data_IF_138228895738
#
_entry.id   IF_138228895738
#
_cell.length_a   1.000
_cell.length_b   1.000
_cell.length_c   1.000
_cell.angle_alpha   90.00
_cell.angle_beta   90.00
_cell.angle_gamma   90.00
#
_symmetry.space_group_name_H-M   'P 1'
#
loop_
_entity.id
_entity.type
_entity.pdbx_description
1 polymer ?
#
# COMPACT_ATOMS: atom_id res chain seq x y z
N UNK A 1 13.75 -29.26 -68.26
CA UNK A 1 11.88 -28.07 -68.01
C UNK A 1 11.46 -28.99 -66.83
N UNK A 2 11.81 -29.67 -66.46
CA UNK A 2 11.08 -30.55 -65.09
C UNK A 2 11.76 -30.12 -63.60
N UNK A 3 13.24 -30.76 -64.41
CA UNK A 3 14.00 -30.56 -63.16
C UNK A 3 14.34 -29.09 -62.54
N UNK A 4 14.15 -27.39 -63.49
CA UNK A 4 14.41 -26.37 -62.93
C UNK A 4 12.96 -26.23 -62.39
N UNK A 5 12.20 -26.81 -62.80
CA UNK A 5 10.99 -26.48 -62.22
C UNK A 5 10.11 -27.14 -60.64
N UNK A 6 10.78 -28.45 -60.19
CA UNK A 6 11.24 -29.05 -59.22
C UNK A 6 12.16 -28.11 -58.20
N UNK A 7 13.04 -27.66 -58.92
CA UNK A 7 13.80 -26.81 -58.05
C UNK A 7 13.23 -25.71 -57.65
N UNK A 8 12.90 -25.01 -58.36
CA UNK A 8 11.75 -23.81 -58.02
C UNK A 8 10.73 -24.18 -56.85
N UNK A 9 10.17 -25.33 -56.67
CA UNK A 9 8.97 -26.09 -55.35
C UNK A 9 10.07 -25.72 -54.48
N UNK A 10 11.13 -26.93 -54.63
CA UNK A 10 12.00 -26.97 -53.53
C UNK A 10 12.24 -25.96 -52.68
N UNK A 11 12.31 -24.76 -53.26
CA UNK A 11 13.04 -23.24 -52.99
C UNK A 11 12.06 -22.64 -52.17
N UNK A 12 10.72 -23.12 -53.14
CA UNK A 12 9.19 -22.14 -52.06
C UNK A 12 9.30 -23.26 -50.88
N UNK A 13 9.73 -24.70 -51.06
CA UNK A 13 9.01 -25.23 -50.04
C UNK A 13 9.86 -24.63 -48.80
N UNK A 14 11.63 -24.78 -48.89
CA UNK A 14 12.20 -24.27 -48.05
C UNK A 14 12.24 -22.64 -46.83
N UNK A 15 11.39 -21.84 -48.30
CA UNK A 15 11.34 -20.39 -47.54
C UNK A 15 9.95 -20.94 -46.29
N UNK A 16 9.11 -21.45 -47.13
CA UNK A 16 8.14 -21.91 -46.01
C UNK A 16 8.16 -22.10 -44.96
N UNK A 17 8.97 -23.53 -45.30
CA UNK A 17 9.63 -23.95 -43.50
C UNK A 17 10.39 -22.80 -42.18
N UNK A 18 10.78 -21.92 -43.02
CA UNK A 18 11.54 -20.63 -42.63
C UNK A 18 10.22 -19.91 -41.83
N UNK A 19 9.43 -20.00 -42.83
CA UNK A 19 8.13 -18.72 -42.08
C UNK A 19 7.44 -19.46 -41.14
N UNK A 20 7.37 -20.78 -41.18
CA UNK A 20 6.66 -21.51 -40.16
C UNK A 20 7.44 -21.30 -39.01
N UNK A 21 9.29 -21.40 -38.46
CA UNK A 21 9.80 -21.30 -37.59
C UNK A 21 9.61 -19.81 -37.23
N UNK A 22 9.93 -18.93 -37.97
CA UNK A 22 9.62 -17.71 -37.67
C UNK A 22 8.15 -17.29 -36.94
N UNK A 23 7.27 -17.66 -37.21
CA UNK A 23 6.13 -17.91 -36.87
C UNK A 23 5.97 -18.28 -35.35
N UNK A 24 6.25 -19.34 -35.34
CA UNK A 24 6.51 -20.39 -33.93
C UNK A 24 7.53 -19.34 -33.00
N UNK A 25 8.37 -19.06 -33.61
CA UNK A 25 9.51 -17.74 -32.76
C UNK A 25 9.30 -16.97 -32.34
N UNK A 26 8.05 -16.09 -32.99
CA UNK A 26 7.03 -14.65 -32.76
C UNK A 26 6.43 -14.89 -31.58
N UNK A 27 5.49 -16.42 -31.66
CA UNK A 27 4.76 -16.75 -30.72
C UNK A 27 4.88 -17.10 -30.01
N UNK A 28 6.32 -17.95 -29.09
CA UNK A 28 6.70 -17.71 -28.13
C UNK A 28 7.42 -16.72 -27.44
N UNK A 29 8.45 -15.93 -28.57
CA UNK A 29 8.37 -14.47 -27.50
C UNK A 29 7.26 -13.32 -27.28
N UNK A 30 5.93 -13.28 -28.02
CA UNK A 30 4.50 -12.86 -27.44
C UNK A 30 4.11 -13.66 -26.37
N UNK A 31 3.89 -14.86 -25.91
CA UNK A 31 3.78 -15.30 -25.00
C UNK A 31 4.28 -15.01 -23.83
N UNK A 32 6.08 -15.51 -24.18
CA UNK A 32 6.54 -14.68 -22.93
C UNK A 32 6.93 -13.27 -22.40
N UNK A 33 6.47 -12.17 -23.35
CA UNK A 33 6.29 -11.17 -22.90
C UNK A 33 4.70 -11.14 -21.83
N UNK A 34 4.15 -11.54 -22.52
CA UNK A 34 2.39 -11.48 -22.10
C UNK A 34 2.86 -11.92 -20.73
N UNK A 35 3.54 -13.09 -20.54
CA UNK A 35 3.60 -13.66 -19.15
C UNK A 35 4.71 -12.58 -18.28
N UNK A 36 5.41 -11.90 -18.67
CA UNK A 36 6.31 -11.03 -18.11
C UNK A 36 5.20 -9.67 -17.51
N UNK A 37 4.23 -9.39 -18.18
CA UNK A 37 3.70 -8.54 -17.85
C UNK A 37 2.77 -8.27 -16.51
N UNK A 38 1.97 -9.87 -16.57
CA UNK A 38 1.28 -10.64 -15.70
C UNK A 38 1.95 -10.72 -14.43
N UNK A 39 3.28 -11.16 -14.51
CA UNK A 39 3.93 -11.12 -13.59
C UNK A 39 4.50 -9.80 -12.68
N UNK A 40 4.57 -8.87 -13.39
CA UNK A 40 4.80 -7.64 -12.97
C UNK A 40 3.34 -7.06 -12.45
N UNK A 41 2.42 -7.50 -12.67
CA UNK A 41 0.98 -7.03 -12.17
C UNK A 41 0.97 -7.64 -10.72
N UNK A 42 1.49 -9.02 -10.50
CA UNK A 42 1.34 -9.81 -9.48
C UNK A 42 2.32 -9.54 -8.33
N UNK A 43 3.70 -9.18 -8.87
CA UNK A 43 4.66 -8.35 -8.19
C UNK A 43 4.21 -7.06 -7.04
N UNK A 44 3.57 -6.63 -8.09
CA UNK A 44 3.10 -4.93 -7.94
C UNK A 44 1.85 -5.52 -6.60
N UNK A 45 0.67 -6.14 -6.56
CA UNK A 45 -0.58 -6.78 -5.93
C UNK A 45 0.42 -7.31 -4.65
N UNK A 46 1.43 -7.74 -4.66
CA UNK A 46 2.00 -8.85 -3.21
C UNK A 46 2.70 -7.71 -2.96
N UNK A 47 3.68 -6.79 -3.09
CA UNK A 47 4.38 -5.45 -2.31
C UNK A 47 2.98 -4.71 -1.62
N UNK A 48 2.09 -4.46 -2.67
CA UNK A 48 1.00 -3.72 -1.82
C UNK A 48 0.36 -4.43 -0.59
N UNK A 49 0.49 -5.58 -0.75
CA UNK A 49 -0.83 -6.65 0.25
C UNK A 49 0.24 -6.51 1.37
N UNK A 50 1.70 -6.76 1.04
CA UNK A 50 2.97 -6.88 2.45
C UNK A 50 3.16 -5.67 3.22
N UNK A 51 3.13 -4.52 2.64
CA UNK A 51 2.95 -3.11 3.01
C UNK A 51 1.84 -2.58 4.28
N UNK A 52 0.21 -3.40 3.55
CA UNK A 52 -0.90 -3.49 4.43
C UNK A 52 -0.80 -4.48 5.79
N UNK A 53 0.08 -5.81 5.29
CA UNK A 53 -0.16 -5.98 6.63
C UNK A 53 0.78 -5.64 7.67
N UNK A 54 1.93 -5.02 7.29
CA UNK A 54 2.89 -4.61 7.61
C UNK A 54 2.32 -3.35 8.68
N UNK A 55 1.58 -2.59 8.24
CA UNK A 55 0.41 -1.60 8.54
C UNK A 55 -0.20 -2.27 9.91
N UNK A 56 -0.58 -3.22 9.10
CA UNK A 56 -1.28 -3.99 10.57
C UNK A 56 -0.89 -4.18 11.91
N UNK A 57 0.50 -5.07 11.00
CA UNK A 57 1.13 -5.39 12.43
C UNK A 57 2.16 -4.37 13.24
N UNK A 58 2.44 -3.37 12.83
CA UNK A 58 2.97 -2.15 13.78
C UNK A 58 1.58 -1.43 14.32
N UNK A 59 0.37 -1.68 14.55
CA UNK A 59 -0.25 -1.10 14.95
C UNK A 59 -0.39 -2.36 15.88
N UNK A 60 -1.13 -3.40 15.57
CA UNK A 60 -0.84 -4.36 16.97
C UNK A 60 0.17 -4.52 18.04
N UNK A 61 1.00 -4.39 16.89
CA UNK A 61 2.54 -4.23 18.14
C UNK A 61 2.55 -3.13 19.21
N UNK A 62 2.33 -1.89 18.91
CA UNK A 62 1.78 -0.57 19.69
C UNK A 62 0.88 -0.88 20.53
N UNK A 63 0.02 -1.50 20.08
CA UNK A 63 -1.19 -1.55 20.81
C UNK A 63 -0.78 -2.52 22.42
N UNK A 64 -0.69 -3.95 21.95
CA UNK A 64 0.27 -4.94 22.68
C UNK A 64 1.00 -4.32 23.55
N UNK A 65 2.13 -3.35 23.27
CA UNK A 65 3.47 -2.98 24.07
C UNK A 65 2.66 -1.68 24.84
N UNK A 66 2.02 -1.27 24.54
CA UNK A 66 0.92 0.17 25.66
C UNK A 66 0.03 -0.97 26.76
N UNK A 67 -0.40 -1.81 26.10
CA UNK A 67 -1.15 -2.84 27.24
C UNK A 67 -0.18 -3.42 28.31
N UNK A 68 1.22 -3.77 27.77
CA UNK A 68 2.25 -4.84 28.66
C UNK A 68 2.92 -3.47 29.68
N UNK A 69 3.15 -2.23 29.31
CA UNK A 69 3.64 -0.98 29.88
C UNK A 69 2.27 -0.84 31.20
N UNK A 70 1.24 -0.81 30.77
CA UNK A 70 0.32 -0.47 31.76
C UNK A 70 0.33 -1.52 32.78
N UNK A 71 -0.09 -2.99 32.56
CA UNK A 71 0.39 -4.11 33.69
C UNK A 71 1.28 -3.57 34.16
N UNK A 72 2.88 -3.69 33.64
CA UNK A 72 4.14 -3.34 34.60
C UNK A 72 3.42 -1.97 35.61
N UNK A 73 3.02 -1.15 34.93
CA UNK A 73 2.80 0.31 35.83
C UNK A 73 1.87 -0.58 36.91
N UNK A 74 1.18 -1.00 36.85
CA UNK A 74 -0.01 -1.72 37.67
C UNK A 74 0.41 -2.48 38.29
N UNK A 75 1.51 -3.46 38.45
CA UNK A 75 2.49 -4.22 39.19
C UNK A 75 2.80 -3.50 39.84
N UNK A 76 3.89 -2.27 39.08
CA UNK A 76 4.91 -1.60 40.50
C UNK A 76 3.90 -0.59 41.37
N UNK A 77 2.94 -0.07 40.99
CA UNK A 77 1.76 0.42 42.05
C UNK A 77 1.02 -0.51 43.16
N UNK A 78 0.94 -1.61 43.01
CA UNK A 78 0.35 -3.20 43.52
C UNK A 78 1.84 -2.67 44.45
N UNK A 79 3.00 -3.16 44.25
CA UNK A 79 3.89 -3.82 44.99
C UNK A 79 4.43 -2.47 45.96
N UNK A 80 4.41 -1.06 45.40
CA UNK A 80 4.29 -0.08 46.44
C UNK A 80 3.09 0.11 47.42
N UNK A 81 2.13 -0.45 47.42
CA UNK A 81 0.84 -0.59 47.83
C UNK A 81 1.30 -1.65 49.05
N UNK A 82 1.91 -2.61 49.01
CA UNK A 82 2.01 -3.90 49.67
C UNK A 82 2.96 -3.48 50.76
N UNK A 83 4.12 -2.63 50.27
CA UNK A 83 5.08 -2.05 51.55
C UNK A 83 4.40 -1.13 52.35
N UNK A 84 3.67 -0.48 51.59
CA UNK A 84 2.97 0.53 52.57
C UNK A 84 1.95 -0.30 53.66
N UNK A 85 1.28 -0.81 52.90
CA UNK A 85 0.38 -2.16 54.06
C UNK A 85 1.53 -2.85 54.91
N UNK A 86 2.37 -3.29 54.94
CA UNK A 86 3.08 -4.23 55.60
C UNK A 86 3.52 -2.58 56.42
N UNK A 87 4.03 -1.37 55.86
CA UNK A 87 4.67 -0.63 56.86
C UNK A 87 3.46 0.03 57.68
N UNK A 88 2.18 0.10 57.67
CA UNK A 88 0.78 0.69 58.63
C UNK A 88 1.31 -0.78 59.69
N UNK A 89 1.11 -1.92 58.99
CA UNK A 89 1.18 -2.86 60.26
C UNK A 89 2.23 -2.91 61.38
N UNK A 90 3.70 -2.67 60.37
CA UNK A 90 4.82 -2.41 61.39
C UNK A 90 4.42 -1.00 62.57
N UNK A 91 4.15 -0.34 61.96
CA UNK A 91 3.53 1.03 62.88
C UNK A 91 2.92 0.56 63.69
N UNK A 92 1.63 -0.09 63.80
CA UNK A 92 0.69 -0.57 64.87
C UNK A 92 1.39 -1.16 65.97
N UNK A 93 2.75 -1.54 66.05
CA UNK A 93 3.94 -2.39 67.06
C UNK A 93 4.33 -1.73 67.52
N UNK A 94 4.46 0.09 67.75
CA UNK A 94 5.46 1.00 67.89
C UNK A 94 4.95 0.95 69.64
N UNK A 95 5.67 0.93 70.15
CA UNK A 95 5.88 1.05 71.65
C UNK A 95 5.38 2.46 71.91
N UNK A 96 5.99 3.47 71.60
CA UNK A 96 6.24 5.14 72.00
C UNK A 96 4.91 5.81 70.98
N UNK A 97 4.08 6.15 71.78
CA UNK A 97 2.64 6.65 71.58
C UNK A 97 2.79 8.04 70.35
N UNK A 98 3.91 9.03 70.49
CA UNK A 98 4.41 10.03 69.97
C UNK A 98 4.68 9.58 68.15
N UNK A 99 5.72 8.71 68.50
CA UNK A 99 6.16 7.97 67.35
C UNK A 99 5.08 7.13 66.25
N UNK A 100 4.24 6.70 67.28
CA UNK A 100 2.94 5.98 66.50
C UNK A 100 2.46 7.37 65.30
N UNK A 101 2.03 7.62 66.40
CA UNK A 101 1.42 9.21 65.81
C UNK A 101 1.98 10.05 64.40
N UNK A 102 2.72 10.21 64.67
CA UNK A 102 3.52 10.64 63.58
C UNK A 102 4.14 9.73 62.57
N UNK A 103 4.17 8.26 62.57
CA UNK A 103 4.08 7.25 61.46
C UNK A 103 2.64 7.37 61.00
N UNK A 104 1.53 7.24 61.35
CA UNK A 104 0.48 6.78 61.33
C UNK A 104 0.13 8.42 59.84
N UNK A 105 0.34 9.48 60.74
CA UNK A 105 -0.06 10.96 59.94
C UNK A 105 1.01 10.64 58.57
N UNK A 106 1.96 10.21 58.65
CA UNK A 106 2.72 10.08 57.13
C UNK A 106 2.42 9.16 56.41
N UNK A 107 1.74 7.97 56.73
CA UNK A 107 1.53 6.92 55.82
C UNK A 107 -0.31 6.98 55.70
N UNK A 108 -0.71 7.49 56.22
CA UNK A 108 -2.22 7.79 55.67
C UNK A 108 -1.88 8.71 54.77
N UNK A 109 -1.01 9.69 54.59
CA UNK A 109 -0.89 11.09 53.44
C UNK A 109 -0.62 9.89 51.91
N UNK A 110 0.72 9.16 52.55
CA UNK A 110 1.09 8.33 51.07
C UNK A 110 -0.06 7.55 50.70
N UNK A 111 -1.15 6.87 51.38
CA UNK A 111 -2.12 6.11 50.76
C UNK A 111 -3.22 7.18 50.35
N UNK A 112 -3.57 8.26 50.42
CA UNK A 112 -4.65 9.53 49.58
C UNK A 112 -3.51 9.99 48.22
N UNK A 113 -2.34 10.11 48.55
CA UNK A 113 -1.09 10.74 47.89
C UNK A 113 -1.72 9.17 46.22
N UNK A 114 -1.49 8.13 46.67
CA UNK A 114 -1.40 6.92 46.15
C UNK A 114 -2.41 6.47 45.26
N UNK A 115 -3.98 6.08 46.02
CA UNK A 115 -5.17 6.34 45.82
C UNK A 115 -5.78 7.13 44.89
N UNK A 116 -4.98 8.38 44.00
CA UNK A 116 -5.29 9.27 43.11
C UNK A 116 -5.08 8.78 41.69
N UNK A 117 -3.90 8.13 42.03
CA UNK A 117 -2.98 7.54 40.64
C UNK A 117 -3.49 6.55 39.58
N UNK A 118 -4.04 5.98 40.58
CA UNK A 118 -4.94 4.21 39.98
C UNK A 118 -5.71 4.89 39.13
N UNK A 119 -6.87 5.69 38.96
CA UNK A 119 -7.94 5.83 38.53
C UNK A 119 -7.49 6.40 36.80
N UNK A 120 -6.28 7.04 36.56
CA UNK A 120 -6.29 7.25 35.23
C UNK A 120 -5.50 7.11 34.00
N UNK A 121 -5.37 5.31 34.62
CA UNK A 121 -4.22 4.41 33.76
C UNK A 121 -5.11 3.26 32.65
N UNK A 122 -6.21 3.35 32.45
CA UNK A 122 -7.18 2.54 32.00
C UNK A 122 -6.97 2.51 30.50
N UNK A 123 -7.01 1.58 29.84
CA UNK A 123 -7.72 1.95 28.00
C UNK A 123 -8.59 2.16 28.08
N UNK A 124 -8.69 2.59 26.78
CA UNK A 124 -10.22 3.50 26.09
C UNK A 124 -10.66 2.18 26.45
N UNK A 125 -12.55 2.12 25.83
CA UNK A 125 -13.03 0.95 25.69
C UNK A 125 -12.97 0.68 24.35
N UNK A 126 -12.77 -0.23 24.00
CA UNK A 126 -12.77 -0.63 22.40
C UNK A 126 -10.94 -0.48 21.73
N UNK A 127 -10.07 -0.32 23.06
CA UNK A 127 -8.92 -0.43 22.63
C UNK A 127 -8.56 -1.68 21.54
N UNK A 128 -8.86 -3.17 22.04
CA UNK A 128 -8.31 -4.17 21.48
C UNK A 128 -9.20 -4.06 19.66
N UNK A 129 -9.84 -3.18 19.57
CA UNK A 129 -10.59 -2.99 18.02
C UNK A 129 -9.50 -3.09 17.12
N UNK A 130 -9.84 -3.21 15.47
CA UNK A 130 -8.62 -3.57 14.40
C UNK A 130 -9.86 -3.45 13.28
N UNK A 131 -10.98 -3.37 13.80
CA UNK A 131 -11.96 -3.00 13.08
C UNK A 131 -11.74 -2.08 11.82
N UNK A 132 -11.35 -0.58 11.90
CA UNK A 132 -10.75 -0.22 10.59
C UNK A 132 -10.17 -0.70 9.66
N UNK A 133 -9.66 -1.78 9.80
CA UNK A 133 -8.94 -2.27 8.82
C UNK A 133 -9.80 -2.82 7.82
N UNK A 134 -9.98 -2.17 7.00
CA UNK A 134 -11.02 -2.38 5.85
C UNK A 134 -10.60 -2.57 4.37
N UNK A 135 -10.59 -3.51 3.56
CA UNK A 135 -10.04 -3.15 2.25
C UNK A 135 -11.01 -3.65 1.56
N UNK A 136 -11.28 -2.82 0.37
CA UNK A 136 -12.48 -2.96 -0.88
C UNK A 136 -11.12 -3.47 -2.37
N UNK A 137 -11.03 -4.22 -2.86
CA UNK A 137 -10.57 -4.91 -4.17
C UNK A 137 -11.43 -5.08 -5.32
N UNK A 138 -12.86 -5.00 -5.52
CA UNK A 138 -13.61 -4.99 -6.40
C UNK A 138 -12.95 -4.24 -7.54
N UNK A 139 -13.23 -2.98 -7.11
CA UNK A 139 -12.50 -2.41 -8.31
C UNK A 139 -11.51 -2.52 -9.35
N UNK A 140 -10.72 -2.84 -8.65
CA UNK A 140 -8.99 -3.61 -8.80
C UNK A 140 -9.36 -5.03 -9.89
N UNK A 141 -10.00 -5.34 -9.36
CA UNK A 141 -10.57 -7.23 -9.64
C UNK A 141 -10.95 -6.55 -10.71
N UNK A 142 -12.11 -5.66 -11.08
CA UNK A 142 -13.06 -5.52 -12.46
C UNK A 142 -11.68 -5.04 -13.09
N UNK A 143 -10.81 -3.73 -13.13
CA UNK A 143 -9.98 -3.31 -14.06
C UNK A 143 -8.81 -4.80 -14.11
N UNK A 144 -8.88 -5.58 -13.74
CA UNK A 144 -8.07 -6.64 -13.83
C UNK A 144 -8.69 -7.69 -14.99
N UNK A 145 -9.71 -7.71 -15.21
CA UNK A 145 -11.06 -8.37 -15.81
C UNK A 145 -11.08 -7.98 -17.39
N UNK A 146 -10.69 -6.24 -17.40
CA UNK A 146 -11.22 -5.83 -18.46
C UNK A 146 -9.56 -5.57 -19.30
N UNK A 147 -8.41 -5.76 -19.05
CA UNK A 147 -7.35 -5.88 -19.55
C UNK A 147 -7.56 -7.22 -20.44
N UNK A 148 -6.92 -6.47 -21.82
CA UNK A 148 -7.13 -7.18 -23.74
C UNK A 148 -6.04 -6.51 -24.00
N UNK A 149 -5.85 -7.01 -25.87
CA UNK A 149 -4.62 -7.07 -26.53
C UNK A 149 -5.34 -5.25 -26.95
N UNK A 150 -4.32 -4.68 -26.97
CA UNK A 150 -4.08 -3.07 -27.59
C UNK A 150 -4.49 -3.71 -28.84
N UNK A 151 -5.28 -3.45 -29.74
CA UNK A 151 -5.40 -2.97 -31.32
C UNK A 151 -5.16 -1.82 -31.66
N UNK A 152 -4.25 -1.62 -32.03
CA UNK A 152 -3.81 -0.50 -33.13
C UNK A 152 -5.00 -0.49 -34.09
N UNK A 153 -5.83 0.70 -34.45
CA UNK A 153 -5.90 0.82 -35.43
C UNK A 153 -4.99 0.75 -36.96
N UNK A 154 -4.39 -0.21 -37.53
CA UNK A 154 -3.50 -0.27 -38.47
C UNK A 154 -4.61 1.18 -39.71
N UNK A 155 -3.98 2.13 -39.53
CA UNK A 155 -4.67 3.34 -40.52
C UNK A 155 -3.83 3.86 -41.16
N UNK A 156 -2.57 3.17 -42.08
CA UNK A 156 -2.67 3.97 -43.54
C UNK A 156 -1.75 4.93 -43.28
N UNK A 157 -0.68 5.04 -43.27
CA UNK A 157 0.86 6.16 -43.90
C UNK A 157 1.54 5.04 -44.72
N UNK A 158 0.91 4.56 -45.83
CA UNK A 158 1.91 4.83 -47.00
C UNK A 158 1.66 6.40 -47.38
N UNK A 159 2.62 6.66 -47.18
CA UNK A 159 2.61 8.11 -48.32
C UNK A 159 4.31 8.43 -48.12
N UNK A 160 4.81 7.74 -49.22
CA UNK A 160 6.15 8.37 -49.90
C UNK A 160 6.11 10.22 -50.49
N UNK A 161 7.31 10.64 -49.29
CA UNK A 161 8.22 11.67 -49.89
C UNK A 161 7.39 13.03 -50.37
N UNK A 162 7.84 14.48 -50.53
CA UNK A 162 9.33 14.49 -50.16
C UNK A 162 10.14 15.19 -49.34
N UNK A 163 11.56 14.73 -49.43
CA UNK A 163 12.78 15.87 -49.71
C UNK A 163 12.58 17.61 -48.95
N UNK A 164 12.83 17.59 -47.46
CA UNK A 164 12.79 18.81 -46.97
C UNK A 164 14.36 19.12 -47.40
N UNK A 165 14.44 19.77 -48.45
CA UNK A 165 16.01 20.64 -48.73
C UNK A 165 15.43 22.27 -47.87
N UNK A 166 16.63 22.66 -47.32
CA UNK A 166 16.83 24.09 -46.32
C UNK A 166 16.76 24.99 -47.06
N UNK A 167 16.32 26.17 -46.39
CA UNK A 167 16.64 27.60 -46.53
C UNK A 167 15.10 28.23 -46.91
N UNK A 168 15.11 29.60 -45.87
CA UNK A 168 14.73 30.95 -46.03
C UNK A 168 13.88 31.22 -45.23
N UNK A 169 14.00 32.33 -44.03
CA UNK A 169 13.29 32.85 -43.19
C UNK A 169 12.33 34.18 -44.33
N UNK A 170 10.97 34.78 -43.89
CA UNK A 170 10.67 35.60 -43.98
C UNK A 170 9.59 36.14 -42.58
N UNK A 171 9.30 37.32 -41.55
CA UNK A 171 8.49 37.40 -40.61
C UNK A 171 7.69 38.28 -41.59
N UNK A 172 6.55 37.95 -41.13
CA UNK A 172 5.60 39.74 -40.25
C UNK A 172 4.28 39.72 -39.91
N UNK A 173 3.77 40.08 -38.87
CA UNK A 173 2.52 41.10 -38.21
C UNK A 173 1.24 40.33 -38.96
N UNK A 174 -0.02 39.81 -37.85
CA UNK A 174 -0.43 40.92 -37.33
C UNK A 174 -1.93 40.37 -36.85
N UNK A 175 -2.66 40.76 -36.35
CA UNK A 175 -4.18 39.97 -35.73
C UNK A 175 -5.28 40.15 -36.00
N UNK A 176 -6.31 39.66 -35.50
CA UNK A 176 -7.85 39.81 -35.53
C UNK A 176 -8.86 38.47 -35.88
N UNK A 177 -10.00 38.41 -35.43
CA UNK A 177 -11.08 38.65 -34.36
C UNK A 177 -11.52 37.65 -34.08
N UNK A 178 -12.14 37.39 -33.17
CA UNK A 178 -13.71 36.54 -32.94
C UNK A 178 -15.07 37.45 -33.48
N UNK A 179 -16.30 36.23 -33.44
CA UNK A 179 -17.22 36.62 -32.78
C UNK A 179 -17.56 34.94 -32.73
N UNK A 180 -18.14 34.36 -31.48
CA UNK A 180 -19.40 35.03 -30.53
C UNK A 180 -20.76 34.58 -31.09
N UNK A 181 -21.42 33.84 -30.68
CA UNK A 181 -22.68 33.18 -30.81
C UNK A 181 -22.93 32.18 -31.62
N UNK A 182 -23.37 31.52 -31.30
CA UNK A 182 -25.18 31.13 -30.62
C UNK A 182 -25.45 30.31 -29.96
N UNK A 183 -26.18 30.41 -28.80
CA UNK A 183 -26.99 29.49 -27.83
C UNK A 183 -28.27 29.82 -28.35
N UNK A 184 -28.88 28.36 -28.58
CA UNK A 184 -30.34 28.36 -28.52
C UNK A 184 -30.78 26.54 -28.76
N UNK A 185 -31.71 25.62 -28.02
CA UNK A 185 -32.52 25.03 -28.99
C UNK A 185 -33.07 23.67 -28.14
N UNK A 186 -33.09 23.49 -27.21
CA UNK A 186 -33.66 22.44 -26.18
C UNK A 186 -35.23 22.70 -26.98
N UNK A 187 -35.43 21.19 -27.30
CA UNK A 187 -36.73 20.43 -26.09
C UNK A 187 -36.71 18.85 -26.91
#
# INVERSE_FOLDING_TARGET
MLVAGNDRIQAIVTQMEEICHAIEDNSRRQKQHLSQRFDGLCGVLEERKAELLQAVGREQDGKVQRVRELIRQYGDHLETSSKLVESAIQSMEEPQMAVYLQQSKELIKKIMDMSKISLSSRPEPGYESMDHFSINVDHVAEMLRTIDFQTDPVGEDEAEGPLGLDGGEVANAGPRQKPASSRHGQH
#
